data_IF_407161794798
#
_entry.id   IF_407161794798
#
_cell.length_a   1.000
_cell.length_b   1.000
_cell.length_c   1.000
_cell.angle_alpha   90.00
_cell.angle_beta   90.00
_cell.angle_gamma   90.00
#
_symmetry.space_group_name_H-M   'P 1'
#
loop_
_entity.id
_entity.type
_entity.pdbx_description
1 polymer ?
#
# COMPACT_ATOMS: atom_id res chain seq x y z
N UNK A 1 13.60 29.60 52.91
CA UNK A 1 13.24 30.42 51.25
C UNK A 1 13.36 28.94 50.09
N UNK A 2 12.24 29.11 50.42
CA UNK A 2 11.65 27.45 49.03
C UNK A 2 12.03 28.05 47.64
N UNK A 3 13.25 27.66 46.54
CA UNK A 3 12.81 27.49 45.28
C UNK A 3 12.36 26.48 44.35
N UNK A 4 10.97 26.87 43.76
CA UNK A 4 10.49 25.57 43.13
C UNK A 4 11.38 25.45 41.96
N UNK A 5 11.40 24.26 41.54
CA UNK A 5 12.16 23.44 40.54
C UNK A 5 10.82 23.78 39.44
N UNK A 6 11.43 24.40 38.23
CA UNK A 6 10.77 24.28 37.33
C UNK A 6 10.15 23.33 36.55
N UNK A 7 9.05 22.61 36.68
CA UNK A 7 8.08 21.77 36.10
C UNK A 7 8.41 21.52 34.59
N UNK A 8 9.52 20.53 34.32
CA UNK A 8 9.15 20.42 32.91
C UNK A 8 8.50 20.03 32.19
N UNK A 9 7.97 20.72 31.19
CA UNK A 9 6.99 20.08 30.62
C UNK A 9 7.13 19.01 29.95
N UNK A 10 6.96 17.59 30.26
CA UNK A 10 6.75 16.82 29.15
C UNK A 10 5.35 17.24 28.68
N UNK A 11 5.90 17.72 26.97
CA UNK A 11 5.32 17.60 26.13
C UNK A 11 4.64 15.96 25.71
N UNK A 12 2.94 16.28 26.37
CA UNK A 12 2.19 15.43 25.66
C UNK A 12 2.79 15.00 24.56
N UNK A 13 2.94 13.55 24.08
CA UNK A 13 2.81 13.56 22.73
C UNK A 13 1.88 13.63 22.07
N UNK A 14 1.88 14.29 20.86
CA UNK A 14 1.13 15.29 20.48
C UNK A 14 -0.30 14.75 20.01
N UNK A 15 -1.41 14.82 19.70
CA UNK A 15 -2.74 14.51 18.90
C UNK A 15 -2.13 13.93 17.72
N UNK A 16 -2.48 12.51 17.33
CA UNK A 16 -2.13 12.18 16.26
C UNK A 16 -2.19 12.75 14.66
N UNK A 17 -1.37 12.93 14.01
CA UNK A 17 -1.23 13.94 12.57
C UNK A 17 -1.33 12.77 11.92
N UNK A 18 -1.70 11.67 12.18
CA UNK A 18 -1.71 10.45 10.92
C UNK A 18 -2.26 10.57 10.22
N UNK A 19 -4.15 11.20 10.37
CA UNK A 19 -5.25 11.26 9.03
C UNK A 19 -4.06 12.30 7.88
N UNK A 20 -3.98 12.84 8.44
CA UNK A 20 -3.38 13.69 6.89
C UNK A 20 -2.52 12.69 6.05
N UNK A 21 -1.78 12.03 6.46
CA UNK A 21 -1.19 11.01 5.13
C UNK A 21 -1.62 10.65 4.46
N UNK A 22 -2.72 10.04 5.08
CA UNK A 22 -3.73 8.84 4.36
C UNK A 22 -4.39 9.85 3.35
N UNK A 23 -5.29 11.05 3.95
CA UNK A 23 -5.57 12.19 3.00
C UNK A 23 -5.05 12.55 2.23
N UNK A 24 -3.90 12.60 1.89
CA UNK A 24 -2.74 13.44 0.75
C UNK A 24 -2.36 12.59 -0.42
N UNK A 25 -2.34 11.16 0.49
CA UNK A 25 -1.67 10.42 -0.26
C UNK A 25 -2.57 9.90 -1.12
N UNK A 26 -4.36 9.38 -0.55
CA UNK A 26 -4.95 8.91 -1.43
C UNK A 26 -5.94 10.11 -2.23
N UNK A 27 -6.02 11.13 -2.04
CA UNK A 27 -6.52 12.76 -2.86
C UNK A 27 -5.38 12.91 -3.87
N UNK A 28 -4.05 12.46 -3.52
CA UNK A 28 -2.80 12.56 -4.74
C UNK A 28 -3.32 11.38 -5.69
N UNK A 29 -3.27 10.18 -5.45
CA UNK A 29 -3.34 9.12 -6.26
C UNK A 29 -5.11 9.43 -6.93
N UNK A 30 -6.00 9.38 -6.47
CA UNK A 30 -7.29 9.86 -6.64
C UNK A 30 -7.49 10.72 -7.62
N UNK A 31 -6.69 11.89 -8.13
CA UNK A 31 -6.28 12.87 -8.52
C UNK A 31 -5.21 12.94 -9.59
N UNK A 32 -4.37 11.90 -9.10
CA UNK A 32 -3.72 11.39 -10.19
C UNK A 32 -4.01 10.24 -11.50
N UNK A 33 -4.84 9.22 -11.19
CA UNK A 33 -5.33 8.71 -11.51
C UNK A 33 -6.96 9.17 -12.52
N UNK A 34 -7.56 9.86 -11.81
CA UNK A 34 -8.87 11.00 -12.43
C UNK A 34 -8.56 11.57 -13.88
N UNK A 35 -6.91 12.46 -13.23
CA UNK A 35 -6.90 13.57 -14.00
C UNK A 35 -5.91 13.44 -15.02
N UNK A 36 -4.58 13.44 -14.10
CA UNK A 36 -3.71 13.33 -14.51
C UNK A 36 -3.26 12.30 -15.31
N UNK A 37 -3.12 11.28 -15.29
CA UNK A 37 -3.36 9.85 -16.26
C UNK A 37 -3.56 10.43 -17.05
N UNK A 38 -5.24 10.33 -17.75
CA UNK A 38 -5.91 10.90 -18.97
C UNK A 38 -5.14 11.67 -19.81
N UNK A 39 -4.78 12.62 -19.00
CA UNK A 39 -4.15 14.09 -19.55
C UNK A 39 -2.68 13.78 -19.84
N UNK A 40 -2.06 12.87 -19.34
CA UNK A 40 -0.54 12.22 -19.64
C UNK A 40 -0.64 11.28 -20.73
N UNK A 41 -1.68 10.55 -20.91
CA UNK A 41 -1.93 9.58 -21.87
C UNK A 41 -1.98 10.10 -23.34
N UNK A 42 -3.28 10.98 -23.42
CA UNK A 42 -3.84 12.17 -24.71
C UNK A 42 -2.52 13.02 -25.05
N UNK A 43 -1.24 13.06 -23.93
CA UNK A 43 0.16 13.60 -24.30
C UNK A 43 0.87 12.58 -25.20
N UNK A 44 0.59 11.28 -25.11
CA UNK A 44 0.93 10.45 -26.06
C UNK A 44 2.45 9.53 -24.97
N UNK A 45 2.17 9.57 -23.61
CA UNK A 45 2.93 9.24 -22.29
C UNK A 45 2.43 7.63 -22.19
N UNK A 46 3.21 6.72 -22.39
CA UNK A 46 2.52 5.42 -22.62
C UNK A 46 2.10 4.88 -20.66
N UNK A 47 0.46 4.31 -21.03
CA UNK A 47 -0.20 4.22 -19.63
C UNK A 47 0.65 2.98 -18.35
N UNK A 48 1.56 2.76 -18.87
CA UNK A 48 2.52 2.06 -17.91
C UNK A 48 3.35 3.24 -16.78
N UNK A 49 3.55 4.04 -17.52
CA UNK A 49 4.50 5.40 -16.66
C UNK A 49 3.71 6.26 -16.31
N UNK A 50 2.51 6.61 -17.14
CA UNK A 50 1.32 7.61 -16.17
C UNK A 50 0.71 6.63 -14.84
N UNK A 51 0.28 5.44 -15.43
CA UNK A 51 -0.34 5.10 -14.27
C UNK A 51 0.59 4.74 -13.10
N UNK A 52 1.45 4.23 -13.45
CA UNK A 52 2.28 3.76 -12.10
C UNK A 52 3.18 4.70 -11.51
N UNK A 53 2.80 5.93 -12.22
CA UNK A 53 3.72 7.24 -11.58
C UNK A 53 2.15 7.93 -10.98
N UNK A 54 1.61 8.24 -10.66
CA UNK A 54 0.34 8.44 -10.16
C UNK A 54 0.12 7.35 -8.92
N UNK A 55 0.33 5.96 -9.20
CA UNK A 55 -0.12 5.32 -7.71
C UNK A 55 1.42 5.68 -7.13
N UNK A 56 2.49 5.24 -7.47
CA UNK A 56 3.75 5.53 -6.82
C UNK A 56 4.62 6.06 -6.08
N UNK A 57 4.42 7.13 -7.03
CA UNK A 57 5.31 8.46 -6.57
C UNK A 57 4.78 9.37 -5.51
N UNK A 58 3.17 9.50 -4.42
CA UNK A 58 2.60 9.87 -3.74
C UNK A 58 2.90 9.16 -2.68
N UNK A 59 2.99 7.54 -2.78
CA UNK A 59 3.66 6.72 -1.53
C UNK A 59 4.98 6.71 -1.01
N UNK A 60 5.96 6.97 -2.27
CA UNK A 60 6.98 7.81 -2.14
C UNK A 60 7.31 8.54 -1.28
N UNK A 61 6.32 9.82 -2.14
CA UNK A 61 7.07 11.07 -0.99
C UNK A 61 5.96 10.85 0.34
N UNK A 62 4.83 10.55 0.36
CA UNK A 62 4.59 10.18 1.98
C UNK A 62 5.52 9.30 2.94
N UNK A 63 6.08 8.19 2.06
CA UNK A 63 7.15 7.56 2.84
C UNK A 63 8.21 8.44 3.47
N UNK A 64 8.76 9.82 2.43
CA UNK A 64 10.08 10.47 2.36
C UNK A 64 9.53 11.56 3.35
N UNK A 65 8.11 12.00 3.64
CA UNK A 65 7.69 12.91 4.30
C UNK A 65 7.75 12.12 5.46
N UNK A 66 7.10 10.90 6.14
CA UNK A 66 7.39 9.77 7.03
C UNK A 66 9.28 9.72 7.88
N UNK A 67 10.05 10.07 7.29
CA UNK A 67 10.96 9.64 7.31
C UNK A 67 11.79 11.03 8.08
N UNK A 68 11.27 11.80 7.44
CA UNK A 68 11.83 13.25 7.82
C UNK A 68 10.98 13.71 9.06
N UNK A 69 9.89 13.31 9.03
CA UNK A 69 9.15 13.35 10.77
C UNK A 69 9.98 12.49 11.16
N UNK A 70 10.22 11.07 11.31
CA UNK A 70 11.42 10.42 12.15
C UNK A 70 12.66 11.38 12.25
N UNK A 71 13.65 11.73 11.31
CA UNK A 71 14.36 12.36 11.99
C UNK A 71 14.24 13.70 12.80
N UNK A 72 13.04 14.49 12.26
CA UNK A 72 12.69 15.33 12.98
C UNK A 72 12.37 15.35 14.74
N UNK A 73 11.96 14.18 15.10
CA UNK A 73 11.57 13.67 16.06
C UNK A 73 12.83 13.12 17.06
N UNK A 74 13.99 13.49 16.65
CA UNK A 74 15.23 13.07 17.37
C UNK A 74 15.29 11.53 16.48
N UNK A 75 14.81 11.06 15.45
CA UNK A 75 15.11 10.04 14.95
C UNK A 75 16.86 9.46 14.47
N UNK A 76 17.37 8.56 14.83
CA UNK A 76 18.77 7.95 14.33
C UNK A 76 18.68 7.10 13.18
N UNK A 77 19.53 7.35 12.09
CA UNK A 77 19.84 6.97 10.98
C UNK A 77 20.80 5.62 11.25
N UNK A 78 20.60 4.79 12.41
CA UNK A 78 21.79 3.55 12.29
C UNK A 78 20.53 2.56 12.24
N UNK A 79 20.85 1.46 12.11
CA UNK A 79 20.40 0.25 11.51
C UNK A 79 19.32 -0.28 12.35
N UNK A 80 19.91 -0.05 13.92
CA UNK A 80 19.47 -0.84 15.20
C UNK A 80 18.10 -0.13 15.65
N UNK A 81 18.53 1.67 15.54
CA UNK A 81 17.06 2.37 15.69
C UNK A 81 16.32 2.36 14.41
N UNK A 82 16.54 2.53 13.34
CA UNK A 82 15.35 2.01 11.97
C UNK A 82 15.04 0.65 12.54
N UNK A 83 15.74 -0.36 12.58
CA UNK A 83 14.41 -1.40 13.24
C UNK A 83 13.74 -1.80 14.20
N UNK A 84 14.39 -1.37 14.75
CA UNK A 84 13.30 -0.82 16.24
C UNK A 84 12.09 0.35 15.76
N UNK A 85 11.98 0.80 14.94
CA UNK A 85 11.56 2.26 14.78
C UNK A 85 10.55 1.54 13.57
N UNK A 86 10.79 0.98 12.87
CA UNK A 86 9.74 0.40 11.75
C UNK A 86 9.64 -1.25 11.89
N UNK A 87 9.74 -2.13 13.37
CA UNK A 87 9.07 -3.19 13.83
C UNK A 87 10.13 -4.10 12.48
N UNK A 88 11.09 -4.00 11.92
CA UNK A 88 11.77 -5.06 11.00
C UNK A 88 12.73 -5.93 11.51
N UNK A 89 12.41 -6.44 12.67
CA UNK A 89 13.21 -7.35 13.73
C UNK A 89 12.95 -8.48 13.36
N UNK A 90 13.58 -9.47 12.48
CA UNK A 90 13.57 -10.92 12.24
C UNK A 90 12.87 -11.63 12.79
N UNK A 91 11.53 -12.26 11.85
CA UNK A 91 10.37 -13.01 12.54
C UNK A 91 10.85 -14.34 12.96
N UNK A 92 10.56 -14.83 13.58
CA UNK A 92 10.69 -16.29 14.10
C UNK A 92 10.31 -17.52 12.94
N UNK A 93 10.57 -18.20 13.15
CA UNK A 93 10.11 -19.54 12.56
C UNK A 93 8.61 -20.10 12.20
N UNK A 94 7.83 -19.37 13.21
CA UNK A 94 6.46 -19.99 13.39
C UNK A 94 5.94 -18.62 13.24
N UNK A 95 6.50 -17.23 12.95
CA UNK A 95 5.35 -16.08 13.01
C UNK A 95 5.38 -16.03 11.39
N UNK A 96 7.06 -16.48 10.59
CA UNK A 96 6.99 -16.64 9.26
C UNK A 96 5.73 -17.01 8.39
N UNK A 97 5.45 -18.67 9.18
CA UNK A 97 4.12 -20.05 8.46
C UNK A 97 2.67 -18.79 8.88
N UNK A 98 3.11 -18.10 9.90
CA UNK A 98 1.39 -17.63 10.13
C UNK A 98 0.93 -16.52 9.04
N UNK A 99 2.48 -16.17 8.80
CA UNK A 99 1.96 -14.29 7.88
C UNK A 99 1.95 -15.14 6.41
N UNK A 100 2.74 -16.40 6.23
CA UNK A 100 2.51 -16.79 4.80
C UNK A 100 0.92 -17.30 5.13
N UNK A 101 0.71 -17.69 6.04
CA UNK A 101 -0.58 -18.29 6.13
C UNK A 101 -1.51 -17.35 6.02
N UNK A 102 -1.79 -16.84 6.32
CA UNK A 102 -2.59 -15.65 6.53
C UNK A 102 -2.80 -14.74 4.88
N UNK A 103 -1.25 -14.60 4.05
CA UNK A 103 -0.89 -14.10 3.14
C UNK A 103 -1.92 -14.92 2.17
N UNK A 104 -1.74 -16.38 2.04
CA UNK A 104 -2.29 -16.95 1.29
C UNK A 104 -4.22 -17.06 1.63
N UNK A 105 -4.85 -16.92 2.90
CA UNK A 105 -5.86 -16.48 3.20
C UNK A 105 -6.73 -15.60 2.90
N UNK A 106 -5.49 -14.62 3.01
CA UNK A 106 -6.10 -12.86 2.31
C UNK A 106 -6.46 -13.36 1.01
N UNK A 107 -5.37 -13.59 0.31
CA UNK A 107 -5.17 -13.81 -1.37
C UNK A 107 -6.64 -14.69 -1.66
N UNK A 108 -7.11 -16.07 -0.65
CA UNK A 108 -8.04 -16.53 -1.34
C UNK A 108 -9.50 -15.58 -1.09
N UNK A 109 -9.69 -14.94 0.13
CA UNK A 109 -10.60 -14.33 0.47
C UNK A 109 -10.77 -12.91 -0.26
N UNK A 110 -9.71 -12.27 -0.85
CA UNK A 110 -10.00 -11.27 -2.10
C UNK A 110 -10.78 -11.50 -3.21
N UNK A 111 -9.98 -12.88 -4.05
CA UNK A 111 -10.15 -13.32 -5.07
C UNK A 111 -11.91 -14.01 -4.90
N UNK A 112 -12.47 -14.23 -3.68
CA UNK A 112 -13.89 -14.69 -3.49
C UNK A 112 -14.52 -13.48 -3.62
N UNK A 113 -14.38 -12.45 -2.88
CA UNK A 113 -14.79 -10.79 -3.11
C UNK A 113 -14.50 -10.29 -4.80
N UNK A 114 -13.96 -10.45 -4.95
CA UNK A 114 -13.63 -10.26 -6.53
C UNK A 114 -15.16 -9.75 -7.02
N UNK A 115 -15.15 -10.80 -7.38
CA UNK A 115 -17.04 -10.04 -8.72
C UNK A 115 -17.85 -8.82 -7.63
N UNK A 116 -17.71 -8.94 -6.51
CA UNK A 116 -18.91 -7.83 -5.58
C UNK A 116 -18.06 -6.30 -6.83
N UNK A 117 -16.75 -6.51 -7.12
CA UNK A 117 -16.54 -5.05 -7.55
C UNK A 117 -17.08 -5.28 -9.22
N UNK A 118 -17.61 -6.06 -10.01
CA UNK A 118 -18.41 -5.96 -11.20
C UNK A 118 -19.30 -5.52 -11.07
N UNK A 119 -20.10 -6.16 -9.57
CA UNK A 119 -21.76 -5.53 -9.66
C UNK A 119 -21.75 -4.83 -8.98
N UNK A 120 -20.22 -3.96 -8.04
CA UNK A 120 -20.52 -2.33 -7.64
C UNK A 120 -20.55 -1.36 -9.13
N UNK A 121 -19.67 -1.95 -9.88
CA UNK A 121 -19.18 -1.01 -11.34
C UNK A 121 -20.63 -1.02 -12.03
N UNK A 122 -21.42 -2.26 -11.71
CA UNK A 122 -22.59 -2.04 -12.61
C UNK A 122 -23.91 -1.58 -12.06
N UNK A 123 -24.26 -1.17 -10.95
CA UNK A 123 -24.89 -0.44 -10.54
C UNK A 123 -24.90 0.68 -9.70
N UNK A 124 -23.90 1.56 -9.18
CA UNK A 124 -23.55 2.76 -8.24
C UNK A 124 -23.50 3.09 -9.60
N UNK A 125 -24.06 4.41 -9.95
CA UNK A 125 -24.03 5.66 -10.76
C UNK A 125 -22.13 6.42 -9.96
N UNK A 126 -21.25 5.50 -9.83
CA UNK A 126 -20.19 6.53 -9.10
C UNK A 126 -19.28 6.72 -10.95
N UNK A 127 -18.50 7.49 -10.61
CA UNK A 127 -17.02 7.60 -11.93
C UNK A 127 -16.39 6.50 -11.66
N UNK A 128 -15.99 5.97 -12.85
CA UNK A 128 -15.02 5.33 -13.03
C UNK A 128 -13.70 5.99 -13.43
N UNK A 129 -12.49 5.92 -13.73
CA UNK A 129 -11.45 6.63 -14.53
C UNK A 129 -11.85 6.24 -15.94
N UNK A 130 -11.62 7.62 -16.59
CA UNK A 130 -11.75 7.32 -18.15
C UNK A 130 -10.71 6.31 -18.89
N UNK A 131 -9.45 6.05 -17.89
CA UNK A 131 -8.00 5.73 -18.52
C UNK A 131 -7.79 4.80 -17.41
N UNK A 132 -8.24 3.48 -17.72
CA UNK A 132 -7.98 2.40 -16.64
C UNK A 132 -7.60 1.13 -16.98
N UNK A 133 -5.92 0.75 -16.68
CA UNK A 133 -5.16 -0.86 -17.32
C UNK A 133 -6.53 -2.01 -17.16
N UNK A 134 -6.35 -2.75 -17.97
CA UNK A 134 -7.73 -3.88 -17.71
C UNK A 134 -7.16 -4.62 -16.07
N UNK A 135 -5.96 -4.36 -15.79
CA UNK A 135 -5.36 -4.97 -14.10
C UNK A 135 -6.28 -4.54 -12.84
N UNK A 136 -6.87 -3.47 -13.23
CA UNK A 136 -7.69 -2.73 -12.40
C UNK A 136 -9.25 -2.64 -12.85
N UNK A 137 -9.44 -2.88 -13.82
CA UNK A 137 -11.04 -2.74 -14.97
C UNK A 137 -11.72 -4.35 -14.11
N UNK A 138 -12.55 -4.23 -13.15
CA UNK A 138 -13.77 -5.71 -12.96
C UNK A 138 -14.60 -6.15 -14.06
N UNK A 139 -14.51 -5.01 -15.17
CA UNK A 139 -15.50 -5.87 -16.16
C UNK A 139 -14.71 -6.40 -17.51
N UNK A 140 -13.13 -6.53 -17.26
CA UNK A 140 -12.43 -7.18 -17.75
C UNK A 140 -11.77 -8.55 -17.40
N UNK A 141 -11.72 -9.31 -18.63
CA UNK A 141 -11.28 -10.57 -17.84
C UNK A 141 -9.56 -10.44 -18.43
N UNK A 142 -8.80 -10.70 -17.54
CA UNK A 142 -7.49 -10.99 -17.89
C UNK A 142 -7.23 -12.35 -18.67
N UNK A 143 -6.24 -12.40 -19.58
CA UNK A 143 -5.82 -13.43 -20.11
C UNK A 143 -4.50 -14.39 -18.88
N UNK A 144 -4.56 -14.99 -18.81
CA UNK A 144 -3.33 -16.49 -17.99
C UNK A 144 -2.62 -17.17 -18.92
N UNK A 145 -0.88 -16.83 -19.25
CA UNK A 145 -0.15 -15.66 -18.99
C UNK A 145 -1.18 -14.71 -19.90
N UNK A 146 -0.74 -13.36 -19.18
CA UNK A 146 -0.52 -11.94 -19.68
C UNK A 146 0.12 -12.09 -21.21
N UNK A 147 -0.51 -11.92 -21.90
CA UNK A 147 0.25 -11.23 -23.46
C UNK A 147 0.09 -9.46 -23.58
N UNK A 148 -0.19 -9.10 -22.84
CA UNK A 148 -0.02 -7.43 -22.39
C UNK A 148 0.17 -6.43 -21.08
N UNK A 149 0.55 -5.88 -21.04
CA UNK A 149 0.75 -4.89 -19.61
C UNK A 149 0.43 -3.89 -19.52
N UNK A 150 -0.35 -3.39 -19.63
CA UNK A 150 -0.59 -1.59 -19.52
C UNK A 150 -0.11 -0.96 -20.95
N UNK A 151 -0.64 -1.23 -21.61
CA UNK A 151 -0.47 -0.99 -23.48
C UNK A 151 0.88 -1.61 -23.97
N UNK A 152 1.78 -2.74 -23.37
CA UNK A 152 2.87 -3.11 -23.82
C UNK A 152 2.89 -4.68 -23.96
N UNK A 153 3.29 -5.03 -25.22
CA UNK A 153 3.28 -6.15 -25.27
C UNK A 153 4.05 -7.23 -24.77
N UNK A 154 4.39 -8.35 -24.28
CA UNK A 154 4.91 -8.55 -23.26
C UNK A 154 6.28 -9.61 -23.49
N UNK A 155 5.95 -9.89 -24.79
CA UNK A 155 7.03 -10.84 -25.30
C UNK A 155 8.47 -10.11 -25.81
N UNK A 156 9.24 -10.61 -24.82
CA UNK A 156 10.53 -10.16 -25.10
C UNK A 156 11.05 -9.11 -24.07
N UNK A 157 9.82 -8.21 -23.64
CA UNK A 157 9.93 -6.84 -22.92
C UNK A 157 10.55 -6.96 -21.63
N UNK A 158 11.68 -7.69 -21.48
CA UNK A 158 12.24 -7.96 -19.48
C UNK A 158 12.11 -6.62 -19.19
N UNK A 159 12.35 -5.43 -19.78
CA UNK A 159 12.39 -3.97 -19.30
C UNK A 159 10.72 -4.20 -18.29
N UNK A 160 9.74 -4.48 -18.44
CA UNK A 160 9.00 -4.69 -17.93
C UNK A 160 9.03 -4.89 -16.63
N UNK A 161 9.23 -6.49 -16.45
CA UNK A 161 9.42 -6.88 -15.40
C UNK A 161 10.57 -5.99 -14.05
N UNK A 162 11.53 -5.16 -15.20
CA UNK A 162 12.47 -4.49 -14.03
C UNK A 162 11.62 -3.16 -13.53
N UNK A 163 11.18 -2.44 -14.34
CA UNK A 163 10.39 -1.40 -13.98
C UNK A 163 9.06 -2.12 -13.45
N UNK A 164 8.90 -2.81 -13.29
CA UNK A 164 7.44 -3.59 -12.64
C UNK A 164 8.16 -4.05 -11.03
N UNK A 165 9.47 -4.47 -11.13
CA UNK A 165 9.81 -4.72 -9.82
C UNK A 165 10.48 -3.85 -8.94
N UNK A 166 10.74 -2.92 -9.47
CA UNK A 166 10.86 -1.68 -8.87
C UNK A 166 9.82 -0.97 -7.99
N UNK A 167 8.91 -0.62 -9.31
CA UNK A 167 7.43 -0.59 -8.72
C UNK A 167 6.80 -1.31 -7.36
N UNK A 168 7.14 -2.17 -7.53
CA UNK A 168 6.71 -3.65 -6.75
C UNK A 168 7.19 -3.34 -5.12
N UNK A 169 8.37 -2.83 -5.40
CA UNK A 169 9.80 -3.08 -3.90
C UNK A 169 8.90 -1.41 -3.18
N UNK A 170 8.58 -0.59 -3.97
CA UNK A 170 8.02 1.07 -3.77
C UNK A 170 6.69 0.80 -3.34
N UNK A 171 5.96 -0.15 -4.28
CA UNK A 171 4.34 -0.34 -3.15
C UNK A 171 4.39 -1.02 -2.47
N UNK A 172 4.81 -2.30 -2.17
CA UNK A 172 4.91 -3.58 -1.07
C UNK A 172 5.61 -2.24 0.28
N UNK A 173 6.97 -2.22 -0.21
CA UNK A 173 7.89 -2.07 0.83
C UNK A 173 7.77 -0.48 1.57
N UNK A 174 7.14 0.08 0.29
CA UNK A 174 6.99 1.78 0.51
C UNK A 174 6.15 2.09 1.49
N UNK A 175 4.72 0.94 1.27
CA UNK A 175 3.44 1.44 1.78
C UNK A 175 3.68 0.57 3.83
N UNK A 176 4.22 -0.54 3.68
CA UNK A 176 3.96 -1.17 4.90
C UNK A 176 5.42 -0.63 5.70
N UNK A 177 6.34 0.20 5.33
CA UNK A 177 6.84 1.20 5.94
C UNK A 177 6.12 2.04 6.23
N UNK A 178 5.50 2.95 5.37
CA UNK A 178 5.17 4.08 5.48
C UNK A 178 3.74 3.64 6.69
N UNK A 179 2.33 2.84 6.27
CA UNK A 179 1.54 2.64 6.79
C UNK A 179 1.54 1.96 8.28
N UNK A 180 2.56 0.96 7.87
CA UNK A 180 2.53 -0.24 9.12
C UNK A 180 3.50 0.14 10.15
N UNK A 181 5.09 0.47 9.69
CA UNK A 181 5.99 0.38 9.90
C UNK A 181 6.35 1.78 11.23
N UNK A 182 5.60 3.72 10.29
CA UNK A 182 5.73 4.34 10.84
C UNK A 182 4.34 5.13 11.54
N UNK A 183 3.04 4.71 11.02
CA UNK A 183 2.00 5.26 11.44
C UNK A 183 1.36 4.37 12.38
N UNK A 184 1.15 3.19 11.32
CA UNK A 184 0.31 2.16 12.98
C UNK A 184 0.85 2.79 14.11
N UNK A 185 2.22 2.38 14.48
CA UNK A 185 2.44 2.94 16.42
C UNK A 185 2.25 3.88 16.56
N UNK A 186 2.08 4.85 15.93
CA UNK A 186 1.63 6.21 16.53
C UNK A 186 -0.04 6.18 16.79
N UNK A 187 -1.10 5.73 15.74
CA UNK A 187 -2.25 5.11 16.13
C UNK A 187 -2.27 4.22 17.05
N UNK A 188 -1.91 3.47 17.67
CA UNK A 188 -1.51 2.61 18.74
C UNK A 188 -1.29 3.37 20.33
N UNK A 189 -0.43 4.43 20.04
CA UNK A 189 -0.76 5.64 21.02
C UNK A 189 -1.82 6.08 21.72
N UNK A 190 -3.14 6.00 20.65
CA UNK A 190 -4.18 7.06 20.69
C UNK A 190 -5.40 5.70 20.61
N UNK A 191 -5.27 4.88 19.69
CA UNK A 191 -6.21 3.89 19.77
C UNK A 191 -6.28 2.65 20.33
N UNK A 192 -4.83 2.51 21.02
CA UNK A 192 -4.59 1.45 21.55
C UNK A 192 -4.98 0.21 20.83
N UNK A 193 -5.62 -1.12 21.13
CA UNK A 193 -6.06 -2.42 20.57
C UNK A 193 -6.93 -2.18 19.72
N UNK A 194 -7.39 -1.12 19.32
CA UNK A 194 -8.15 -0.71 17.90
C UNK A 194 -7.50 -0.02 16.76
N UNK A 195 -6.26 0.36 16.94
CA UNK A 195 -5.34 1.13 16.52
C UNK A 195 -5.56 0.36 14.56
N UNK A 196 -5.28 -0.95 14.30
CA UNK A 196 -5.21 -1.55 13.56
C UNK A 196 -6.14 -1.57 12.48
N UNK A 197 -7.17 -1.67 13.19
CA UNK A 197 -9.15 -1.34 12.89
C UNK A 197 -9.05 0.33 11.79
N UNK A 198 -8.29 1.03 12.79
CA UNK A 198 -8.60 2.42 12.00
C UNK A 198 -7.48 2.81 11.08
N UNK A 199 -6.08 2.03 11.42
CA UNK A 199 -5.27 1.99 10.41
C UNK A 199 -5.79 1.37 8.89
N UNK A 200 -6.32 0.29 9.04
CA UNK A 200 -7.20 -0.65 8.06
C UNK A 200 -7.92 0.30 7.28
N UNK A 201 -9.36 0.81 7.67
CA UNK A 201 -10.19 1.16 7.01
C UNK A 201 -9.67 2.54 6.61
N UNK A 202 -8.58 3.76 7.03
CA UNK A 202 -8.23 4.42 6.64
C UNK A 202 -7.22 4.36 5.15
N UNK A 203 -6.73 3.33 4.98
CA UNK A 203 -6.13 2.54 3.75
C UNK A 203 -6.66 2.25 2.99
N UNK A 204 -8.14 1.22 3.20
CA UNK A 204 -9.18 1.24 2.49
C UNK A 204 -9.86 2.14 1.72
N UNK A 205 -10.37 2.79 2.89
CA UNK A 205 -11.17 3.82 2.46
C UNK A 205 -10.70 5.52 1.50
N UNK A 206 -9.52 5.36 2.35
CA UNK A 206 -8.95 7.05 1.82
C UNK A 206 -7.60 6.48 0.85
N UNK A 207 -6.97 6.10 0.88
CA UNK A 207 -5.95 5.70 -0.11
C UNK A 207 -6.40 4.85 -1.15
N UNK A 208 -7.43 3.83 -1.18
CA UNK A 208 -8.09 3.17 -2.29
C UNK A 208 -9.47 3.48 -2.93
N UNK A 209 -9.71 5.06 -2.38
CA UNK A 209 -10.80 5.64 -3.05
C UNK A 209 -10.83 5.70 -4.66
N UNK A 210 -9.87 5.86 -5.34
CA UNK A 210 -9.52 5.96 -6.75
C UNK A 210 -9.99 4.44 -7.42
N UNK A 211 -9.91 3.41 -6.70
CA UNK A 211 -11.18 2.72 -7.26
C UNK A 211 -11.97 1.77 -6.08
N UNK A 212 -12.81 2.70 -6.02
CA UNK A 212 -13.85 2.52 -5.01
C UNK A 212 -14.99 1.15 -5.22
N UNK A 213 -14.41 0.74 -6.35
CA UNK A 213 -15.28 -0.69 -6.22
C UNK A 213 -14.54 -1.52 -5.48
N UNK A 214 -13.25 -1.28 -5.71
CA UNK A 214 -12.20 -2.56 -4.82
C UNK A 214 -12.63 -2.84 -3.66
N UNK A 215 -13.09 -1.93 -2.68
CA UNK A 215 -13.15 -1.24 -1.39
C UNK A 215 -13.27 -3.03 -0.39
N UNK A 216 -15.13 -3.12 -1.12
CA UNK A 216 -15.02 -4.45 0.12
C UNK A 216 -13.62 -5.78 -0.23
N UNK A 217 -13.49 -5.86 -1.60
CA UNK A 217 -12.54 -6.97 -1.78
C UNK A 217 -11.40 -6.37 -1.16
N UNK A 218 -10.60 -4.91 -0.78
CA UNK A 218 -9.97 -5.19 0.14
C UNK A 218 -9.92 -5.07 1.32
N UNK A 219 -10.77 -4.99 2.02
CA UNK A 219 -10.77 -5.11 3.34
C UNK A 219 -10.28 -6.31 4.18
N UNK A 220 -10.05 -7.79 3.85
CA UNK A 220 -9.20 -8.78 4.05
C UNK A 220 -8.05 -8.08 4.17
N UNK A 221 -7.05 -7.78 3.07
CA UNK A 221 -5.63 -7.21 2.77
C UNK A 221 -5.93 -6.23 3.77
N UNK A 222 -6.55 -4.78 3.92
CA UNK A 222 -6.78 -4.25 4.90
C UNK A 222 -6.57 -4.19 6.55
N UNK A 223 -7.52 -5.18 6.43
CA UNK A 223 -8.09 -5.44 8.25
C UNK A 223 -6.79 -6.18 8.91
N UNK A 224 -6.42 -7.81 8.18
CA UNK A 224 -5.62 -8.87 8.29
C UNK A 224 -4.18 -8.01 8.57
N UNK A 225 -3.22 -7.45 7.95
CA UNK A 225 -2.02 -7.03 7.47
C UNK A 225 -2.03 -6.33 8.66
N UNK A 226 -2.71 -4.64 9.17
CA UNK A 226 -2.49 -4.23 10.63
C UNK A 226 -2.87 -4.78 11.87
N UNK A 227 -3.96 -5.51 11.76
CA UNK A 227 -3.77 -6.70 12.88
C UNK A 227 -2.30 -7.20 12.97
N UNK A 228 -1.88 -7.96 12.02
CA UNK A 228 -0.94 -8.80 12.26
C UNK A 228 0.20 -8.09 12.95
N UNK A 229 0.70 -6.86 11.95
CA UNK A 229 1.82 -6.04 12.68
C UNK A 229 1.30 -5.53 13.73
N UNK A 230 0.54 -5.19 14.13
CA UNK A 230 -0.21 -4.38 15.49
C UNK A 230 0.32 -5.97 16.50
N UNK A 231 -0.39 -7.06 16.42
CA UNK A 231 -0.29 -8.27 17.15
C UNK A 231 1.08 -8.94 17.20
N UNK A 232 1.68 -8.80 16.37
CA UNK A 232 3.46 -9.72 16.18
C UNK A 232 4.70 -8.33 16.09
N UNK A 233 4.36 -7.04 16.41
CA UNK A 233 5.01 -5.76 16.34
C UNK A 233 6.44 -5.77 15.38
N UNK A 234 5.96 -6.41 14.01
CA UNK A 234 6.43 -6.82 12.73
C UNK A 234 5.68 -6.46 11.55
N UNK A 235 6.32 -5.51 10.89
CA UNK A 235 6.36 -5.22 9.52
C UNK A 235 6.51 -6.07 8.72
N UNK A 236 7.18 -7.23 8.58
CA UNK A 236 7.51 -8.34 8.07
C UNK A 236 5.57 -8.72 7.68
N UNK A 237 5.34 -8.93 8.56
CA UNK A 237 3.68 -9.67 8.51
C UNK A 237 2.82 -8.51 7.43
N UNK A 238 3.15 -7.49 7.25
CA UNK A 238 2.83 -6.76 5.98
C UNK A 238 3.38 -6.59 4.70
N UNK A 239 4.39 -6.54 4.73
CA UNK A 239 5.10 -6.83 3.82
C UNK A 239 4.81 -8.73 3.27
N UNK A 240 4.59 -9.29 4.07
CA UNK A 240 4.26 -11.03 3.18
C UNK A 240 2.92 -11.06 3.02
N UNK A 241 1.95 -9.97 3.29
CA UNK A 241 0.53 -10.31 3.20
C UNK A 241 0.37 -9.72 2.19
N UNK A 242 0.38 -8.52 2.18
CA UNK A 242 0.75 -7.53 0.89
C UNK A 242 1.09 -7.79 -0.30
N UNK A 243 2.31 -8.19 -0.03
CA UNK A 243 3.20 -9.03 -0.80
C UNK A 243 3.30 -9.97 -1.87
N UNK A 244 2.41 -10.36 -1.53
CA UNK A 244 2.21 -12.09 -2.13
C UNK A 244 1.46 -11.90 -3.20
N UNK A 245 0.19 -11.32 -3.56
CA UNK A 245 -0.29 -10.88 -4.74
C UNK A 245 0.03 -10.45 -5.53
N UNK A 246 1.08 -9.00 -5.25
CA UNK A 246 1.69 -8.56 -6.29
C UNK A 246 2.88 -9.16 -6.50
N UNK A 247 3.82 -10.21 -5.73
CA UNK A 247 4.75 -11.35 -6.14
C UNK A 247 4.25 -11.80 -7.24
N UNK A 248 3.24 -12.28 -7.14
CA UNK A 248 2.13 -13.45 -8.30
C UNK A 248 2.25 -12.97 -9.04
N UNK A 249 1.90 -11.83 -9.35
CA UNK A 249 1.42 -10.81 -10.70
C UNK A 249 3.25 -10.81 -11.28
N UNK A 250 4.12 -10.18 -11.00
CA UNK A 250 5.35 -10.35 -11.21
C UNK A 250 5.92 -11.37 -11.90
N UNK A 251 5.77 -12.49 -11.31
CA UNK A 251 5.85 -14.18 -11.78
C UNK A 251 5.07 -14.37 -13.43
N UNK A 252 3.63 -13.81 -13.00
CA UNK A 252 3.00 -13.97 -14.37
C UNK A 252 3.40 -13.33 -15.44
N UNK A 253 3.95 -11.77 -15.23
CA UNK A 253 4.80 -10.76 -16.51
C UNK A 253 5.69 -11.74 -16.68
N UNK A 254 6.67 -12.35 -16.00
CA UNK A 254 7.83 -13.49 -16.34
C UNK A 254 7.44 -14.18 -17.31
N UNK A 255 6.69 -14.77 -17.08
CA UNK A 255 5.72 -15.78 -18.38
C UNK A 255 5.46 -15.30 -19.43
N UNK A 256 4.64 -13.94 -19.26
CA UNK A 256 4.28 -13.67 -20.49
C UNK A 256 5.28 -12.61 -21.50
N UNK A 257 6.49 -12.72 -21.10
CA UNK A 257 7.88 -12.08 -21.40
C UNK A 257 8.56 -13.41 -22.49
N UNK A 258 8.76 -14.56 -21.32
CA UNK A 258 8.91 -15.70 -22.01
C UNK A 258 8.44 -16.54 -23.02
N UNK A 259 6.91 -16.56 -23.11
CA UNK A 259 5.96 -17.16 -23.53
C UNK A 259 5.20 -16.44 -25.08
N UNK A 260 5.17 -15.28 -24.69
CA UNK A 260 4.92 -14.47 -25.91
C UNK A 260 5.74 -14.60 -27.40
#
# INVERSE_FOLDING_TARGET
>A
MSSPLATSRTSTPSRVETLPYFLAVGAAIFLGIHFVVPWLVAQGVPLLFAFSGALFLPILAGLLVALGAYRRAGGRWRRAALVARFRLARPSRREWLIFVGAAVGVLLLEGLLEPVAGVLVATLPLPVPPVLPALFDPRVSLAVPPTEFMGVTLAGAWWVVAVWTVAFVINVGGEELLWRGYLLPRQEAVFGRWAWLVNGLLWVVAVHAFMWWTLVGLLPTGLVTPYLVQRYESTWAGIVVHGLGNALWLGLLVVGVVGG
#
